data_IF_658780133398
#
_entry.id   IF_658780133398
#
_cell.length_a   1.000
_cell.length_b   1.000
_cell.length_c   1.000
_cell.angle_alpha   90.00
_cell.angle_beta   90.00
_cell.angle_gamma   90.00
#
_symmetry.space_group_name_H-M   'P 1'
#
loop_
_entity.id
_entity.type
_entity.pdbx_description
1 polymer ?
#
# COMPACT_ATOMS: atom_id res chain seq x y z
N UNK A 1 -10.59 8.35 47.91
CA UNK A 1 -10.41 7.34 46.97
C UNK A 1 -10.58 6.09 47.19
N UNK A 2 -10.79 4.86 46.56
CA UNK A 2 -11.26 3.36 46.98
C UNK A 2 -9.74 2.94 47.31
N UNK A 3 -9.93 2.05 47.63
CA UNK A 3 -9.03 0.84 48.53
C UNK A 3 -8.01 0.34 46.91
N UNK A 4 -8.78 0.72 45.87
CA UNK A 4 -8.32 -0.14 44.46
C UNK A 4 -7.11 0.52 43.85
N UNK A 5 -7.15 1.98 43.97
CA UNK A 5 -6.28 2.35 43.42
C UNK A 5 -5.18 2.95 44.54
N UNK A 6 -5.07 2.96 45.57
CA UNK A 6 -3.27 2.21 46.15
C UNK A 6 -2.89 1.22 45.87
N UNK A 7 -3.19 0.16 45.34
CA UNK A 7 -2.83 -1.05 45.11
C UNK A 7 -1.85 -1.07 43.60
N UNK A 8 -2.44 -0.27 42.59
CA UNK A 8 -2.26 -0.15 41.12
C UNK A 8 -0.53 0.90 41.42
N UNK A 9 -0.16 1.43 42.33
CA UNK A 9 0.91 2.49 42.80
C UNK A 9 2.00 1.30 43.56
N UNK A 10 1.74 0.47 44.04
CA UNK A 10 2.65 -0.16 44.63
C UNK A 10 3.02 -1.77 43.70
N UNK A 11 2.54 -1.97 42.80
CA UNK A 11 3.05 -2.89 41.51
C UNK A 11 4.16 -1.83 40.87
N UNK A 12 5.42 -3.06 40.74
CA UNK A 12 6.70 -2.52 39.89
C UNK A 12 6.36 -2.35 38.51
N UNK A 13 6.59 -1.43 38.10
CA UNK A 13 6.50 -0.51 36.79
C UNK A 13 6.65 -1.06 35.55
N UNK A 14 7.35 -2.54 35.58
CA UNK A 14 7.17 -3.26 34.41
C UNK A 14 5.66 -3.99 34.18
N UNK A 15 5.16 -4.61 35.44
CA UNK A 15 4.40 -5.41 35.71
C UNK A 15 2.81 -4.27 35.79
N UNK A 16 2.78 -3.13 35.93
CA UNK A 16 2.09 -1.93 35.54
C UNK A 16 2.04 -1.82 34.19
N UNK A 17 3.55 -2.01 33.26
CA UNK A 17 3.38 -2.31 32.06
C UNK A 17 2.30 -3.01 30.84
N UNK A 18 3.09 -4.01 31.86
CA UNK A 18 2.50 -5.73 31.25
C UNK A 18 0.39 -5.74 31.40
N UNK A 19 0.05 -5.29 32.89
CA UNK A 19 -1.24 -5.33 33.14
C UNK A 19 -1.84 -4.40 32.01
N UNK A 20 -1.27 -2.97 31.94
CA UNK A 20 -1.40 -1.76 30.81
C UNK A 20 -1.70 -2.31 29.41
N UNK A 21 -0.65 -3.19 29.21
CA UNK A 21 -0.61 -4.07 28.09
C UNK A 21 -1.93 -5.29 27.45
N UNK A 22 -2.12 -6.31 28.65
CA UNK A 22 -3.19 -6.93 28.88
C UNK A 22 -5.14 -6.83 28.30
N UNK A 23 -4.83 -4.79 29.40
CA UNK A 23 -5.90 -4.05 29.04
C UNK A 23 -6.17 -3.46 27.95
N UNK A 24 -5.35 -3.01 27.28
CA UNK A 24 -5.72 -1.92 26.36
C UNK A 24 -6.00 -3.38 24.76
N UNK A 25 -5.47 -4.42 24.57
CA UNK A 25 -5.66 -5.42 24.02
C UNK A 25 -4.69 -5.73 22.77
N UNK A 26 -3.47 -4.97 23.52
CA UNK A 26 -2.05 -4.76 22.10
C UNK A 26 -1.32 -6.25 21.86
N UNK A 27 -2.33 -7.30 21.30
CA UNK A 27 -1.95 -8.47 20.58
C UNK A 27 -0.97 -8.14 19.61
N UNK A 28 0.57 -8.26 19.37
CA UNK A 28 0.90 -7.74 17.68
C UNK A 28 2.45 -8.06 17.84
N UNK A 29 3.27 -8.11 16.92
CA UNK A 29 4.29 -8.13 16.60
C UNK A 29 4.72 -6.29 16.76
N UNK A 30 5.87 -6.00 17.55
CA UNK A 30 6.59 -4.64 17.11
C UNK A 30 6.88 -4.72 15.48
N UNK A 31 6.53 -3.17 15.21
CA UNK A 31 6.72 -2.70 13.28
C UNK A 31 8.30 -3.16 13.49
N UNK A 32 9.17 -2.83 14.15
CA UNK A 32 10.46 -3.25 13.98
C UNK A 32 11.01 -4.51 13.69
N UNK A 33 10.66 -5.52 14.50
CA UNK A 33 10.67 -7.07 14.33
C UNK A 33 10.11 -7.52 12.81
N UNK A 34 9.05 -6.94 12.32
CA UNK A 34 8.49 -7.66 11.19
C UNK A 34 9.16 -6.68 10.07
N UNK A 35 9.25 -5.68 10.06
CA UNK A 35 10.03 -5.17 9.39
C UNK A 35 11.19 -5.21 8.58
N UNK A 36 11.93 -6.08 9.75
CA UNK A 36 13.37 -6.62 9.63
C UNK A 36 13.02 -7.65 8.82
N UNK A 37 12.31 -8.53 9.26
CA UNK A 37 12.17 -9.85 8.68
C UNK A 37 12.26 -9.49 6.90
N UNK A 38 10.75 -8.52 6.55
CA UNK A 38 9.89 -8.25 5.63
C UNK A 38 11.53 -7.84 4.47
N UNK A 39 12.50 -6.52 5.16
CA UNK A 39 13.53 -6.03 5.04
C UNK A 39 14.54 -7.60 4.47
N UNK A 40 14.95 -8.68 5.20
CA UNK A 40 15.77 -9.78 5.09
C UNK A 40 15.01 -10.46 3.52
N UNK A 41 13.56 -10.62 3.12
CA UNK A 41 12.73 -10.92 2.65
C UNK A 41 13.30 -10.37 0.86
N UNK A 42 13.09 -9.14 1.38
CA UNK A 42 13.13 -7.76 0.16
C UNK A 42 14.67 -8.23 -0.83
N UNK A 43 15.46 -7.83 0.68
CA UNK A 43 17.03 -8.22 -0.18
C UNK A 43 17.14 -9.70 -0.68
N UNK A 44 16.64 -10.61 -0.42
CA UNK A 44 16.45 -12.07 -1.27
C UNK A 44 15.69 -12.25 -2.22
N UNK A 45 14.78 -11.61 -2.61
CA UNK A 45 14.00 -11.18 -3.52
C UNK A 45 14.67 -10.49 -4.43
N UNK A 46 15.65 -9.67 -4.29
CA UNK A 46 16.41 -8.69 -5.63
C UNK A 46 17.40 -8.88 -5.71
N UNK A 47 17.82 -9.71 -4.85
CA UNK A 47 19.39 -10.37 -5.29
C UNK A 47 18.79 -11.73 -6.27
N UNK A 48 17.77 -11.97 -6.35
CA UNK A 48 17.11 -13.30 -7.78
C UNK A 48 16.20 -12.17 -8.52
N UNK A 49 16.62 -10.76 -9.05
CA UNK A 49 15.55 -9.79 -9.70
C UNK A 49 14.53 -10.10 -11.17
N UNK A 50 15.40 -10.77 -11.72
CA UNK A 50 14.74 -11.37 -12.98
C UNK A 50 14.44 -12.98 -12.88
N UNK A 51 14.27 -13.77 -11.88
CA UNK A 51 13.82 -15.54 -11.63
C UNK A 51 12.58 -15.26 -10.30
N UNK A 52 13.05 -14.40 -9.72
CA UNK A 52 12.09 -14.26 -8.09
C UNK A 52 10.76 -13.94 -8.37
N UNK A 53 10.24 -15.27 -7.42
CA UNK A 53 8.85 -15.11 -7.40
C UNK A 53 7.84 -13.97 -6.72
N UNK A 54 7.80 -12.91 -7.58
CA UNK A 54 7.23 -11.86 -6.49
C UNK A 54 6.21 -12.13 -5.46
N UNK A 55 4.84 -12.95 -6.58
CA UNK A 55 3.19 -13.89 -5.52
C UNK A 55 4.03 -13.87 -4.06
N UNK A 56 5.06 -15.34 -4.07
CA UNK A 56 5.51 -15.91 -3.15
C UNK A 56 6.14 -14.64 -1.80
N UNK A 57 6.45 -14.00 -2.69
CA UNK A 57 7.18 -12.80 -1.47
C UNK A 57 6.08 -11.62 -1.07
N UNK A 58 5.02 -11.45 -1.82
CA UNK A 58 3.83 -10.67 -1.36
C UNK A 58 3.00 -11.54 -0.36
N UNK A 59 3.12 -12.85 -0.62
CA UNK A 59 1.84 -13.77 0.34
C UNK A 59 3.00 -13.87 1.71
N UNK A 60 3.93 -14.10 1.26
CA UNK A 60 4.85 -14.17 3.01
C UNK A 60 4.72 -12.47 3.54
N UNK A 61 4.97 -11.47 2.90
CA UNK A 61 5.37 -9.83 3.75
C UNK A 61 3.68 -9.99 4.07
N UNK A 62 2.53 -10.77 3.28
CA UNK A 62 1.12 -10.24 4.38
C UNK A 62 1.08 -11.17 5.05
N UNK A 63 1.60 -12.22 5.35
CA UNK A 63 1.95 -12.96 6.55
C UNK A 63 2.29 -12.37 7.93
N UNK A 64 3.64 -11.93 7.44
CA UNK A 64 4.46 -10.83 8.36
C UNK A 64 3.76 -9.71 9.02
N UNK A 65 2.99 -8.45 8.29
CA UNK A 65 2.55 -7.77 8.24
C UNK A 65 1.07 -8.10 9.51
N UNK A 66 0.56 -9.56 8.94
CA UNK A 66 -0.53 -9.83 9.90
C UNK A 66 -0.39 -9.77 11.26
N UNK A 67 1.18 -10.36 11.61
CA UNK A 67 1.66 -10.25 12.76
C UNK A 67 1.62 -9.03 13.64
N UNK A 68 2.26 -7.92 12.94
CA UNK A 68 2.25 -6.46 13.20
C UNK A 68 1.45 -5.88 14.20
N UNK A 69 1.17 -5.44 15.32
CA UNK A 69 0.94 -4.38 16.30
C UNK A 69 0.74 -3.20 15.30
N UNK A 70 -0.73 -3.12 14.99
CA UNK A 70 -1.39 -2.33 14.13
C UNK A 70 -0.66 -0.81 14.93
N UNK A 71 -1.01 -0.10 13.91
CA UNK A 71 -0.24 1.52 13.62
C UNK A 71 -1.08 2.29 14.69
N UNK A 72 -0.47 2.24 15.96
CA UNK A 72 -0.69 3.74 16.94
C UNK A 72 -0.42 5.08 16.36
N UNK A 73 -1.50 5.81 16.37
CA UNK A 73 -1.44 7.59 15.52
C UNK A 73 -0.79 8.14 15.95
N UNK A 74 0.66 9.13 15.16
CA UNK A 74 -0.85 10.38 14.51
C UNK A 74 -0.88 10.75 13.62
N UNK A 75 -2.07 11.33 13.38
CA UNK A 75 -2.48 13.19 12.40
C UNK A 75 -2.55 14.14 13.17
N UNK A 76 -1.66 14.40 13.94
CA UNK A 76 -1.49 15.64 14.37
C UNK A 76 -1.25 16.76 13.39
N UNK A 77 -2.37 17.49 13.11
CA UNK A 77 -2.69 18.34 12.43
C UNK A 77 -3.17 18.50 10.86
N UNK A 78 -3.74 17.33 10.65
CA UNK A 78 -4.47 16.84 9.56
C UNK A 78 -5.93 18.73 9.03
N UNK A 79 -4.90 18.92 8.28
CA UNK A 79 -5.89 20.34 7.75
C UNK A 79 -5.56 19.96 6.32
N UNK A 80 -6.86 19.89 5.77
CA UNK A 80 -6.92 19.05 4.43
C UNK A 80 -6.35 19.72 3.22
N UNK A 81 -5.66 19.36 2.73
CA UNK A 81 -5.13 19.86 1.24
C UNK A 81 -6.06 19.31 0.33
N UNK A 82 -6.34 20.16 -1.12
CA UNK A 82 -6.61 20.20 -1.92
C UNK A 82 -6.61 18.55 -2.53
N UNK A 83 -6.15 17.55 -2.16
CA UNK A 83 -6.25 16.16 -2.98
C UNK A 83 -6.81 15.82 -1.89
N UNK A 84 -7.20 16.19 -0.46
CA UNK A 84 -8.09 15.37 0.61
C UNK A 84 -7.97 14.20 0.79
N UNK A 85 -6.41 13.93 0.83
CA UNK A 85 -5.62 12.53 1.58
C UNK A 85 -4.56 12.56 2.11
N UNK A 86 -3.56 11.96 2.86
CA UNK A 86 -1.94 12.61 3.16
C UNK A 86 -1.33 11.33 3.32
N UNK A 87 -0.03 11.25 3.25
CA UNK A 87 0.48 9.91 3.84
C UNK A 87 1.77 10.33 5.47
N UNK A 88 1.85 9.08 5.91
CA UNK A 88 2.86 8.91 6.88
C UNK A 88 4.02 8.34 6.54
N UNK A 89 5.25 8.04 6.85
CA UNK A 89 6.25 7.22 6.52
C UNK A 89 6.37 6.59 8.17
N UNK A 90 6.14 5.30 8.23
CA UNK A 90 6.05 4.67 9.18
C UNK A 90 7.25 4.19 9.45
N UNK A 91 7.85 3.47 8.64
CA UNK A 91 9.16 3.04 8.36
C UNK A 91 9.77 3.02 7.00
N UNK A 92 11.13 3.59 7.02
CA UNK A 92 11.91 3.52 6.12
C UNK A 92 13.31 2.98 6.23
N UNK A 93 13.30 1.72 5.34
CA UNK A 93 14.98 1.01 5.22
C UNK A 93 14.98 0.43 3.91
N UNK A 94 15.38 1.24 3.11
CA UNK A 94 15.72 0.58 1.91
C UNK A 94 15.84 -0.73 1.29
N UNK A 95 15.36 -1.38 1.29
CA UNK A 95 14.80 -1.55 -0.33
C UNK A 95 13.16 -1.47 0.19
N UNK A 96 12.98 -1.13 1.31
CA UNK A 96 11.64 -1.75 2.02
C UNK A 96 11.04 0.10 2.36
N UNK A 97 9.59 0.42 2.14
CA UNK A 97 8.88 1.59 2.39
C UNK A 97 7.53 0.95 3.07
N UNK A 98 7.10 1.97 4.41
CA UNK A 98 5.78 1.21 5.04
C UNK A 98 4.95 2.63 4.95
N UNK A 99 4.06 3.27 4.34
CA UNK A 99 3.41 3.44 4.56
C UNK A 99 1.52 3.82 5.57
N UNK A 100 1.61 4.91 6.04
CA UNK A 100 0.28 4.70 6.76
C UNK A 100 -0.53 6.28 5.69
N UNK A 101 -1.59 5.85 5.15
CA UNK A 101 -2.43 6.94 4.03
C UNK A 101 -3.71 7.10 5.13
N UNK A 102 -4.02 8.52 5.18
CA UNK A 102 -5.56 8.68 5.55
C UNK A 102 -6.27 9.31 4.10
N UNK A 103 -7.61 9.13 3.99
CA UNK A 103 -8.58 9.43 3.10
C UNK A 103 -9.76 10.31 3.85
N UNK A 104 -9.99 11.42 3.53
CA UNK A 104 -11.16 11.97 3.48
C UNK A 104 -12.36 10.74 2.68
N UNK A 105 -13.76 11.58 3.07
CA UNK A 105 -15.09 11.05 1.86
C UNK A 105 -14.51 11.27 0.50
N UNK A 106 -14.40 9.94 -0.26
CA UNK A 106 -14.11 10.06 -1.45
C UNK A 106 -12.95 10.37 -2.22
N UNK A 107 -12.10 10.99 -1.23
CA UNK A 107 -10.96 10.79 -2.02
C UNK A 107 -9.88 10.07 -2.99
N UNK A 108 -9.05 10.67 -3.74
CA UNK A 108 -9.12 9.61 -4.66
C UNK A 108 -7.39 10.12 -4.81
N UNK A 109 -6.51 8.78 -4.85
CA UNK A 109 -4.77 8.94 -5.45
C UNK A 109 -5.45 8.40 -7.07
N UNK A 110 -5.31 9.30 -7.92
CA UNK A 110 -5.83 9.37 -9.31
C UNK A 110 -4.38 8.27 -9.69
N UNK A 111 -5.00 7.90 -11.29
CA UNK A 111 -4.23 6.48 -11.57
C UNK A 111 -3.06 6.84 -11.62
N UNK A 112 -2.09 5.79 -11.47
CA UNK A 112 -0.69 6.20 -11.24
C UNK A 112 0.23 4.54 -11.30
N UNK A 113 1.58 4.92 -11.86
CA UNK A 113 2.25 3.02 -11.85
C UNK A 113 2.82 3.34 -10.50
N UNK A 114 3.51 1.62 -10.68
CA UNK A 114 4.95 1.52 -9.56
C UNK A 114 6.00 0.89 -10.68
N UNK A 115 6.60 1.31 -11.26
CA UNK A 115 7.29 1.01 -12.34
C UNK A 115 8.62 0.43 -11.48
N UNK A 116 9.34 -0.85 -11.89
CA UNK A 116 10.99 -1.18 -10.56
C UNK A 116 10.40 -1.53 -9.17
N UNK A 117 8.87 -1.34 -9.04
CA UNK A 117 9.04 -1.81 -7.66
C UNK A 117 7.34 -2.79 -7.17
N UNK A 118 7.43 -3.65 -6.15
CA UNK A 118 6.05 -4.22 -5.85
C UNK A 118 5.51 -3.98 -4.77
N UNK A 119 4.00 -4.22 -4.55
CA UNK A 119 3.60 -3.14 -3.46
C UNK A 119 2.07 -3.99 -2.79
N UNK A 120 1.76 -3.50 -2.03
CA UNK A 120 0.44 -3.98 -0.87
C UNK A 120 0.01 -3.18 0.15
N UNK A 121 -1.12 -2.66 -0.43
CA UNK A 121 -2.57 -2.34 -0.21
C UNK A 121 -2.44 -2.82 1.71
N UNK A 122 -2.93 -2.37 2.13
CA UNK A 122 -4.02 -3.10 3.69
C UNK A 122 -4.74 -2.04 3.75
N UNK A 123 -5.84 -2.28 3.89
CA UNK A 123 -6.97 -1.69 4.38
C UNK A 123 -6.97 -1.75 6.35
N UNK A 124 -7.02 -0.35 6.70
CA UNK A 124 -6.93 -0.64 8.38
C UNK A 124 -8.53 0.11 8.88
N UNK A 125 -8.85 1.42 8.15
CA UNK A 125 -10.08 1.60 8.44
C UNK A 125 -10.82 2.23 7.07
N UNK A 126 -11.98 2.46 7.42
CA UNK A 126 -13.51 2.41 6.55
C UNK A 126 -12.99 1.74 5.34
N UNK A 127 -13.54 2.29 3.84
CA UNK A 127 -13.11 1.03 3.29
C UNK A 127 -12.22 2.07 1.70
N UNK A 128 -11.79 1.32 0.99
CA UNK A 128 -10.99 1.82 -0.52
C UNK A 128 -11.08 1.23 -1.62
N UNK A 129 -11.89 1.61 -2.49
CA UNK A 129 -11.92 1.10 -3.67
C UNK A 129 -10.69 1.13 -4.40
N UNK A 130 -10.18 0.29 -4.66
CA UNK A 130 -9.03 -0.24 -5.56
C UNK A 130 -9.29 -0.74 -6.75
N UNK A 131 -8.97 0.14 -8.04
CA UNK A 131 -8.96 -0.96 -9.60
C UNK A 131 -7.38 -0.87 -9.90
N UNK A 132 -7.04 -1.46 -10.50
CA UNK A 132 -6.04 -2.49 -11.09
C UNK A 132 -5.93 -2.24 -12.09
N UNK A 133 -4.84 -2.14 -13.20
CA UNK A 133 -4.79 -1.65 -14.75
C UNK A 133 -3.52 -2.67 -14.95
N UNK A 134 -3.67 -3.40 -16.41
CA UNK A 134 -2.40 -3.67 -17.22
C UNK A 134 -2.17 -3.25 -18.30
N UNK A 135 -1.01 -2.22 -19.03
CA UNK A 135 -1.09 -2.02 -20.32
C UNK A 135 -1.13 -2.95 -21.08
N UNK A 136 -1.94 -3.36 -21.91
CA UNK A 136 -2.66 -3.96 -22.97
C UNK A 136 -2.07 -3.41 -24.57
N UNK A 137 -1.54 -2.33 -24.97
CA UNK A 137 -1.87 -1.91 -25.90
C UNK A 137 -0.54 -2.49 -27.05
N UNK A 138 -0.98 -3.61 -28.24
CA UNK A 138 -0.31 -4.41 -28.83
C UNK A 138 0.31 -3.16 -29.61
N UNK A 139 0.11 -2.12 -29.70
CA UNK A 139 1.45 -1.08 -30.32
C UNK A 139 2.61 -0.95 -29.87
N UNK A 140 2.23 -0.69 -28.41
CA UNK A 140 3.60 -0.53 -27.18
C UNK A 140 4.02 -1.80 -27.10
N UNK A 141 4.66 -2.67 -28.32
CA UNK A 141 5.67 -3.70 -28.11
C UNK A 141 6.75 -3.93 -27.17
N UNK A 142 6.66 -2.75 -26.11
CA UNK A 142 8.00 -2.46 -25.20
C UNK A 142 7.60 -2.55 -24.09
N UNK A 143 6.15 -2.32 -23.50
CA UNK A 143 6.46 -1.93 -22.36
C UNK A 143 6.75 -3.26 -20.91
N UNK A 144 7.87 -2.95 -20.56
CA UNK A 144 8.39 -3.32 -19.59
C UNK A 144 8.48 -2.81 -18.08
N UNK A 145 7.62 -3.11 -17.55
CA UNK A 145 7.47 -2.22 -16.12
C UNK A 145 8.60 -2.66 -15.05
N UNK A 146 8.58 -3.87 -15.03
CA UNK A 146 9.97 -4.36 -14.34
C UNK A 146 11.23 -3.41 -14.69
N UNK A 147 11.62 -3.66 -15.94
CA UNK A 147 12.51 -2.79 -16.28
C UNK A 147 12.71 -1.38 -16.55
N UNK A 148 10.95 -0.55 -16.45
CA UNK A 148 10.36 0.62 -16.57
C UNK A 148 10.35 0.90 -18.16
N UNK A 149 10.30 0.39 -18.85
CA UNK A 149 10.21 0.91 -20.47
C UNK A 149 8.45 1.03 -20.16
N UNK A 150 8.29 2.13 -20.70
CA UNK A 150 6.49 2.49 -20.54
C UNK A 150 6.27 3.38 -22.18
N UNK A 151 5.09 3.50 -22.53
CA UNK A 151 4.75 4.05 -23.66
C UNK A 151 5.56 5.49 -23.05
N UNK A 152 6.33 6.11 -24.50
CA UNK A 152 6.66 7.72 -24.10
C UNK A 152 5.39 8.98 -23.94
N UNK A 153 5.62 9.63 -22.94
CA UNK A 153 5.01 10.87 -22.46
C UNK A 153 4.47 11.52 -23.59
N UNK A 154 3.39 12.14 -23.59
CA UNK A 154 2.13 12.58 -24.83
C UNK A 154 1.56 11.64 -25.46
N UNK A 155 1.89 10.29 -26.16
CA UNK A 155 1.53 8.64 -26.75
C UNK A 155 0.15 8.46 -25.84
N UNK A 156 -1.21 8.23 -26.12
CA UNK A 156 -2.06 7.82 -25.71
C UNK A 156 -1.84 6.15 -25.86
N UNK A 157 -1.93 5.21 -24.79
CA UNK A 157 -1.63 3.85 -24.86
C UNK A 157 -3.50 3.07 -24.31
N UNK A 158 -3.75 1.51 -24.83
CA UNK A 158 -4.56 1.47 -24.32
C UNK A 158 -4.25 0.14 -22.56
N UNK A 159 -4.99 0.59 -21.41
CA UNK A 159 -5.05 0.02 -20.59
C UNK A 159 -6.08 -0.93 -20.26
N UNK A 160 -5.94 -2.36 -19.62
CA UNK A 160 -7.16 -2.91 -19.62
C UNK A 160 -7.32 -3.24 -17.42
N UNK A 161 -8.44 -3.04 -17.23
CA UNK A 161 -8.91 -3.53 -16.02
C UNK A 161 -9.03 -4.42 -15.43
N UNK A 162 -7.69 -5.13 -14.61
CA UNK A 162 -6.99 -6.46 -14.00
C UNK A 162 -8.09 -7.13 -12.75
N UNK A 163 -8.28 -6.02 -11.74
CA UNK A 163 -8.64 -6.21 -10.80
C UNK A 163 -9.74 -5.55 -10.20
N UNK A 164 -10.46 -5.34 -9.33
CA UNK A 164 -11.42 -4.70 -8.59
C UNK A 164 -11.67 -5.02 -7.48
N UNK A 165 -11.30 -4.60 -6.11
CA UNK A 165 -11.80 -4.87 -5.00
C UNK A 165 -12.18 -3.90 -3.76
N UNK A 166 -12.70 -3.91 -3.10
CA UNK A 166 -13.31 -3.18 -1.97
C UNK A 166 -12.47 -3.56 -0.75
N UNK A 167 -11.27 -2.77 -0.39
CA UNK A 167 -10.62 -3.29 0.87
C UNK A 167 -11.31 -2.69 2.54
N UNK A 168 -11.45 -3.35 3.00
CA UNK A 168 -12.10 -3.49 4.51
C UNK A 168 -10.95 -3.49 4.92
N UNK A 169 -11.13 -3.41 6.78
CA UNK A 169 -9.73 -3.69 7.60
C UNK A 169 -9.45 -4.53 7.11
N UNK A 170 -8.37 -5.27 7.03
CA UNK A 170 -7.72 -6.34 7.03
C UNK A 170 -7.36 -7.02 5.36
N UNK A 171 -8.41 -6.36 4.64
CA UNK A 171 -8.65 -7.31 3.20
C UNK A 171 -7.30 -5.89 2.56
N UNK A 172 -6.54 -6.73 1.15
CA UNK A 172 -5.62 -6.42 0.38
C UNK A 172 -5.61 -6.14 -0.60
N UNK A 173 -4.83 -5.69 -1.49
CA UNK A 173 -4.45 -5.22 -3.01
C UNK A 173 -3.07 -5.24 -2.83
N UNK A 174 -2.96 -6.47 -4.10
CA UNK A 174 -1.31 -6.20 -4.21
C UNK A 174 -1.15 -6.05 -5.55
N UNK A 175 0.21 -5.51 -5.86
CA UNK A 175 0.95 -5.17 -7.43
C UNK A 175 2.12 -6.22 -7.41
N UNK A 176 2.87 -6.56 -8.37
CA UNK A 176 4.05 -6.97 -8.79
C UNK A 176 4.31 -6.02 -9.80
N UNK A 177 5.70 -6.18 -10.53
CA UNK A 177 6.23 -5.72 -11.81
C UNK A 177 5.49 -5.54 -12.71
N UNK A 178 4.93 -7.12 -12.96
CA UNK A 178 4.49 -7.88 -14.16
C UNK A 178 3.05 -7.51 -14.10
N UNK A 179 2.17 -7.06 -12.74
CA UNK A 179 0.66 -7.17 -13.26
C UNK A 179 0.71 -5.99 -12.18
N UNK A 180 -1.12 -5.67 -12.35
CA UNK A 180 -1.79 -4.89 -11.31
C UNK A 180 -1.10 -3.24 -11.33
N UNK A 181 0.17 -3.13 -12.04
CA UNK A 181 1.36 -2.10 -11.60
C UNK A 181 0.43 -0.51 -11.70
N UNK A 182 -0.79 -0.48 -12.67
CA UNK A 182 -1.37 0.72 -12.38
C UNK A 182 -2.64 0.47 -11.86
N UNK A 183 -2.83 1.96 -10.71
CA UNK A 183 -4.12 2.08 -9.82
C UNK A 183 -4.55 3.06 -9.76
N UNK A 184 -5.81 2.73 -9.25
CA UNK A 184 -6.39 4.32 -8.68
C UNK A 184 -7.26 3.56 -7.47
N UNK A 185 -6.89 4.39 -6.68
CA UNK A 185 -7.54 4.32 -5.16
C UNK A 185 -8.09 5.47 -4.89
N UNK A 186 -9.47 4.94 -4.38
CA UNK A 186 -10.76 5.58 -3.64
C UNK A 186 -11.09 5.21 -2.57
N UNK A 187 -11.51 6.58 -1.44
CA UNK A 187 -12.20 6.51 -0.47
C UNK A 187 -13.69 6.47 -0.50
N UNK A 188 -13.75 5.63 0.38
CA UNK A 188 -15.90 5.16 0.43
C UNK A 188 -16.45 6.56 1.17
N UNK A 189 -17.61 6.93 1.31
CA UNK A 189 -18.39 8.18 2.36
C UNK A 189 -17.73 8.24 2.98
N UNK A 190 -17.35 7.32 3.85
CA UNK A 190 -16.87 7.56 5.47
C UNK A 190 -15.23 8.05 5.51
N UNK A 191 -14.38 8.02 4.17
CA UNK A 191 -13.23 8.17 4.56
C UNK A 191 -12.04 6.61 4.24
N UNK A 192 -11.09 6.54 4.65
CA UNK A 192 -10.10 5.59 4.86
C UNK A 192 -8.80 5.63 5.32
N UNK A 193 -8.62 4.62 5.95
CA UNK A 193 -7.06 4.60 6.22
C UNK A 193 -6.03 3.26 5.86
N UNK A 194 -5.15 2.89 4.87
CA UNK A 194 -4.72 1.97 4.84
C UNK A 194 -3.11 2.19 5.26
N UNK A 195 -2.40 0.94 5.26
CA UNK A 195 -1.05 0.99 5.12
C UNK A 195 -0.80 0.43 3.73
N UNK A 196 0.40 0.99 3.17
CA UNK A 196 0.59 0.69 1.98
C UNK A 196 2.01 0.32 2.02
N UNK A 197 2.75 -0.58 1.56
CA UNK A 197 3.93 -1.48 1.57
C UNK A 197 4.73 -1.29 0.18
N UNK A 198 5.84 -0.76 -0.12
CA UNK A 198 6.50 -1.54 -1.29
C UNK A 198 7.99 -1.79 -0.94
N UNK A 199 8.75 -2.36 -2.08
CA UNK A 199 9.54 -3.30 -1.85
C UNK A 199 10.53 -2.44 -3.52
N UNK A 200 11.48 -1.72 -3.44
CA UNK A 200 12.20 -0.88 -4.97
C UNK A 200 12.92 -1.90 -5.08
N UNK A 201 13.14 -2.48 -6.40
CA UNK A 201 13.85 -3.22 -6.90
C UNK A 201 15.44 -2.24 -7.52
N UNK A 202 14.84 -0.50 -7.44
CA UNK A 202 15.43 0.68 -8.38
C UNK A 202 15.49 1.96 -7.15
N UNK A 203 16.75 2.26 -6.26
CA UNK A 203 16.12 3.36 -5.73
C UNK A 203 15.88 4.61 -5.90
N UNK A 204 15.73 4.92 -7.66
CA UNK A 204 15.47 6.19 -8.31
C UNK A 204 13.73 5.97 -8.40
N UNK A 205 13.47 4.76 -8.51
CA UNK A 205 12.13 3.92 -9.04
C UNK A 205 10.88 5.31 -8.24
N UNK A 206 10.02 5.61 -9.12
CA UNK A 206 9.24 6.77 -8.88
C UNK A 206 7.73 6.18 -9.52
N UNK A 207 6.55 7.04 -8.75
CA UNK A 207 5.61 6.64 -9.62
C UNK A 207 5.41 7.95 -10.42
N UNK A 208 4.34 7.75 -11.19
CA UNK A 208 3.75 8.68 -12.43
C UNK A 208 2.57 8.83 -12.44
N UNK A 209 1.69 9.62 -12.51
CA UNK A 209 0.32 9.65 -13.07
C UNK A 209 0.53 9.78 -14.22
N UNK A 210 -1.63 9.50 -14.81
CA UNK A 210 -1.76 9.16 -15.47
C UNK A 210 -2.91 10.10 -15.61
N UNK A 211 -2.99 10.70 -17.33
CA UNK A 211 -4.40 10.85 -17.60
C UNK A 211 -5.35 9.75 -18.07
N UNK A 212 -6.21 9.69 -17.72
CA UNK A 212 -7.24 9.14 -18.44
C UNK A 212 -8.42 9.55 -18.13
N UNK A 213 -9.71 8.42 -18.74
CA UNK A 213 -11.17 9.18 -18.50
C UNK A 213 -11.62 7.42 -18.03
N UNK A 214 -12.57 7.59 -17.40
CA UNK A 214 -13.37 6.54 -16.36
C UNK A 214 -14.69 6.17 -17.54
N UNK A 215 -14.30 5.83 -18.79
CA UNK A 215 -15.27 5.55 -19.31
C UNK A 215 -14.52 4.59 -20.67
N UNK A 216 -14.94 3.14 -20.84
CA UNK A 216 -14.54 2.20 -21.48
C UNK A 216 -14.46 2.31 -22.52
N UNK A 217 -13.66 1.98 -23.58
CA UNK A 217 -13.47 2.43 -25.21
C UNK A 217 -14.25 0.51 -25.08
N UNK A 218 -14.38 -0.56 -25.09
CA UNK A 218 -14.85 -1.01 -25.02
C UNK A 218 -16.25 -1.71 -24.37
N UNK A 219 -17.14 -2.62 -25.12
CA UNK A 219 -18.45 -2.66 -25.01
C UNK A 219 -18.17 -3.72 -23.39
N UNK A 220 -17.41 -4.59 -23.35
CA UNK A 220 -17.30 -5.37 -21.96
C UNK A 220 -16.68 -4.12 -20.79
N UNK A 221 -16.69 -3.21 -20.81
CA UNK A 221 -16.37 -2.53 -19.61
C UNK A 221 -15.03 -2.66 -19.11
N UNK A 222 -13.87 -3.03 -19.60
CA UNK A 222 -12.72 -3.83 -19.32
C UNK A 222 -11.64 -2.52 -19.95
N UNK A 223 -11.51 -2.09 -20.95
CA UNK A 223 -10.57 -1.23 -21.88
C UNK A 223 -10.36 0.43 -21.45
N UNK A 224 -9.35 1.11 -21.44
CA UNK A 224 -9.11 2.61 -21.11
C UNK A 224 -8.30 3.07 -21.96
N UNK A 225 -8.36 4.45 -22.73
CA UNK A 225 -7.23 5.03 -22.87
C UNK A 225 -6.75 5.73 -21.88
N UNK A 226 -5.19 5.89 -21.93
CA UNK A 226 -4.49 6.72 -21.18
C UNK A 226 -3.27 6.87 -21.59
N UNK A 227 -2.73 8.65 -21.00
CA UNK A 227 -1.29 8.76 -21.47
C UNK A 227 -0.53 9.21 -20.03
N UNK A 228 0.71 9.67 -19.88
CA UNK A 228 1.22 9.95 -18.79
C UNK A 228 1.59 11.41 -18.89
N UNK A 229 1.11 12.18 -17.87
CA UNK A 229 0.83 13.27 -17.26
C UNK A 229 2.44 13.97 -17.53
#
# INVERSE_FOLDING_TARGET
MSALALGWLALPSALRAELKREQSGSSGERIEVVLAEVHSLARALIADSEGANEEAYLQAVIQLLARMEGPRQPWFGWDTSERKWDMDTLWYSPPVILYQLKFEPDAVIDLHDHRHYNGLIIGVEGELNVRNFDIVDPSVNQADLRRGKVPPKGAEFLIKQSAHQVLRPGKQSTLTRDRDNLHVVRAGASGATCLDLFTHFNREARSYSLEWKDEPIEKNGSGYRASWR
#
